data_IF_302421683676
#
_entry.id   IF_302421683676
#
_cell.length_a   1.000
_cell.length_b   1.000
_cell.length_c   1.000
_cell.angle_alpha   90.00
_cell.angle_beta   90.00
_cell.angle_gamma   90.00
#
_symmetry.space_group_name_H-M   'P 1'
#
loop_
_entity.id
_entity.type
_entity.pdbx_description
1 polymer ?
#
# COMPACT_ATOMS: atom_id res chain seq x y z
N UNK A 1 -8.86 -13.51 -32.73
CA UNK A 1 -7.96 -13.53 -31.58
C UNK A 1 -8.42 -12.92 -30.20
N UNK A 2 -8.14 -13.95 -29.40
CA UNK A 2 -7.95 -14.05 -28.03
C UNK A 2 -7.42 -13.14 -27.68
N UNK A 3 -7.68 -12.41 -26.62
CA UNK A 3 -7.29 -10.73 -25.88
C UNK A 3 -6.91 -11.60 -24.49
N UNK A 4 -5.64 -11.91 -23.96
CA UNK A 4 -5.37 -12.81 -22.95
C UNK A 4 -6.03 -11.52 -21.44
N UNK A 5 -5.76 -10.25 -21.91
CA UNK A 5 -6.80 -9.02 -20.96
C UNK A 5 -7.41 -8.50 -21.74
N UNK A 6 -8.39 -7.83 -20.54
CA UNK A 6 -9.55 -6.84 -21.24
C UNK A 6 -9.05 -5.41 -20.78
N UNK A 7 -8.35 -4.68 -21.32
CA UNK A 7 -7.65 -3.52 -21.14
C UNK A 7 -8.68 -1.95 -20.57
N UNK A 8 -9.60 -2.42 -21.90
CA UNK A 8 -10.56 -1.23 -22.44
C UNK A 8 -10.59 -0.61 -20.85
N UNK A 9 -11.18 -0.80 -20.00
CA UNK A 9 -11.28 -0.23 -18.49
C UNK A 9 -10.36 0.45 -17.84
N UNK A 10 -9.28 0.01 -17.89
CA UNK A 10 -7.90 0.29 -17.69
C UNK A 10 -7.69 1.80 -18.10
N UNK A 11 -7.63 1.46 -19.35
CA UNK A 11 -7.72 2.99 -20.29
C UNK A 11 -8.77 4.39 -20.03
N UNK A 12 -10.02 3.72 -20.14
CA UNK A 12 -10.59 4.71 -19.69
C UNK A 12 -10.46 5.27 -17.92
N UNK A 13 -9.93 4.52 -17.60
CA UNK A 13 -9.52 4.99 -16.07
C UNK A 13 -8.04 5.32 -15.86
N UNK A 14 -7.82 5.70 -16.83
CA UNK A 14 -6.09 5.96 -16.77
C UNK A 14 -5.67 6.79 -16.00
N UNK A 15 -6.15 7.83 -15.46
CA UNK A 15 -5.73 8.99 -14.50
C UNK A 15 -6.15 8.31 -13.39
N UNK A 16 -7.42 8.28 -13.20
CA UNK A 16 -7.27 7.61 -11.48
C UNK A 16 -6.14 6.04 -11.82
N UNK A 17 -6.38 5.54 -12.47
CA UNK A 17 -5.05 4.27 -12.12
C UNK A 17 -3.76 4.68 -11.98
N UNK A 18 -3.30 5.68 -12.39
CA UNK A 18 -1.59 6.49 -12.33
C UNK A 18 -2.17 6.97 -11.48
N UNK A 19 -2.73 8.11 -10.75
CA UNK A 19 -3.15 8.16 -9.45
C UNK A 19 -2.80 7.28 -8.22
N UNK A 20 -3.63 6.53 -8.47
CA UNK A 20 -3.22 5.48 -7.26
C UNK A 20 -2.12 4.96 -7.52
N UNK A 21 -1.34 4.89 -8.95
CA UNK A 21 0.12 4.04 -8.63
C UNK A 21 1.44 5.15 -8.36
N UNK A 22 0.88 6.11 -8.43
CA UNK A 22 1.40 7.47 -7.80
C UNK A 22 1.57 7.58 -6.13
N UNK A 23 0.58 7.50 -5.51
CA UNK A 23 0.25 7.22 -4.48
C UNK A 23 1.27 5.64 -3.77
N UNK A 24 1.23 4.73 -4.22
CA UNK A 24 2.24 3.67 -4.49
C UNK A 24 3.56 3.92 -4.45
N UNK A 25 3.88 4.46 -5.37
CA UNK A 25 4.70 4.96 -5.61
C UNK A 25 5.97 5.36 -5.01
N UNK A 26 6.29 5.71 -3.15
CA UNK A 26 7.06 6.04 -2.06
C UNK A 26 6.99 4.58 -1.28
N UNK A 27 8.92 4.43 -1.26
CA UNK A 27 9.52 3.46 -0.33
C UNK A 27 8.92 3.44 0.80
N UNK A 28 8.41 4.55 1.76
CA UNK A 28 8.01 4.81 2.99
C UNK A 28 6.30 4.43 3.01
N UNK A 29 5.68 4.40 2.01
CA UNK A 29 4.54 4.40 2.17
C UNK A 29 4.07 2.94 1.67
N UNK A 30 5.34 2.37 0.83
CA UNK A 30 4.89 1.03 0.03
C UNK A 30 5.15 0.01 1.49
N UNK A 31 6.45 0.30 2.73
CA UNK A 31 7.05 -0.45 3.44
C UNK A 31 5.49 -0.32 4.43
N UNK A 32 5.18 0.68 4.56
CA UNK A 32 3.78 0.57 5.69
C UNK A 32 2.81 -0.09 5.44
N UNK A 33 2.53 -0.42 3.61
CA UNK A 33 1.04 -0.87 3.12
C UNK A 33 1.91 -3.16 3.50
N UNK A 34 3.13 -3.19 3.41
CA UNK A 34 3.53 -4.56 3.76
C UNK A 34 3.33 -4.70 4.70
N UNK A 35 3.70 -3.68 5.83
CA UNK A 35 3.20 -4.07 7.26
C UNK A 35 2.11 -4.57 7.75
N UNK A 36 1.17 -3.20 7.03
CA UNK A 36 -0.39 -3.68 7.38
C UNK A 36 -1.09 -4.78 6.70
N UNK A 37 -0.25 -5.34 5.57
CA UNK A 37 -0.84 -6.48 4.92
C UNK A 37 -0.67 -7.86 6.17
N UNK A 38 0.62 -7.78 7.06
CA UNK A 38 0.77 -8.76 7.93
C UNK A 38 0.04 -8.32 9.34
N UNK A 39 -0.84 -6.85 9.90
CA UNK A 39 -1.40 -6.76 10.96
C UNK A 39 -1.49 -5.70 10.70
N UNK A 40 -2.85 -5.35 11.90
CA UNK A 40 -3.08 -3.85 11.79
C UNK A 40 -2.02 -3.18 13.10
N UNK A 41 -1.72 -1.97 12.34
CA UNK A 41 -0.50 -1.40 13.43
C UNK A 41 -1.18 -0.12 13.87
N UNK A 42 -0.36 0.51 14.86
CA UNK A 42 -1.08 2.38 15.27
C UNK A 42 0.24 2.84 14.82
N UNK A 43 0.05 4.48 14.19
CA UNK A 43 1.30 4.98 13.80
C UNK A 43 2.25 4.69 14.40
N UNK A 44 2.42 4.95 15.83
CA UNK A 44 4.01 4.89 16.46
C UNK A 44 4.57 3.52 16.14
N UNK A 45 3.89 2.14 16.29
CA UNK A 45 4.53 1.27 15.65
C UNK A 45 4.86 1.27 14.17
N UNK A 46 4.26 2.03 13.44
CA UNK A 46 4.57 1.88 11.90
C UNK A 46 5.85 2.71 11.76
N UNK A 47 5.76 3.84 12.68
CA UNK A 47 6.54 4.88 12.59
C UNK A 47 8.14 4.35 12.79
N UNK A 48 7.99 3.01 14.00
CA UNK A 48 9.02 2.58 14.68
C UNK A 48 9.40 1.80 13.22
N UNK A 49 8.46 0.61 12.43
CA UNK A 49 9.25 -0.42 11.81
C UNK A 49 9.44 0.08 10.68
N UNK A 50 9.12 1.16 9.80
CA UNK A 50 9.28 1.52 8.82
C UNK A 50 10.54 2.73 8.76
N UNK A 51 10.99 3.18 10.25
CA UNK A 51 12.06 3.86 10.22
C UNK A 51 11.86 5.50 10.30
N UNK A 52 10.73 5.62 10.53
CA UNK A 52 10.66 7.26 10.35
C UNK A 52 10.22 8.09 11.10
N UNK A 53 10.15 8.97 11.59
CA UNK A 53 9.15 9.54 12.23
C UNK A 53 7.87 9.84 13.02
N UNK A 54 6.96 9.80 14.04
CA UNK A 54 5.57 9.83 13.82
C UNK A 54 5.28 10.82 13.35
N UNK A 55 5.83 11.91 12.93
CA UNK A 55 4.95 13.50 11.79
C UNK A 55 4.81 12.61 10.48
N UNK A 56 6.16 12.35 9.93
CA UNK A 56 6.12 11.87 8.78
C UNK A 56 5.06 10.74 8.49
N UNK A 57 5.13 9.63 9.11
CA UNK A 57 4.43 8.46 9.47
C UNK A 57 2.65 8.87 9.12
N UNK A 58 2.72 10.11 10.07
CA UNK A 58 1.02 10.33 10.60
C UNK A 58 0.94 11.24 9.04
N UNK A 59 1.59 11.95 7.79
CA UNK A 59 1.54 12.39 7.04
C UNK A 59 1.15 11.42 5.98
N UNK A 60 2.26 10.16 5.46
CA UNK A 60 1.64 9.03 4.82
C UNK A 60 0.06 8.22 5.23
N UNK A 61 0.11 8.20 6.47
CA UNK A 61 -0.86 7.47 6.45
C UNK A 61 -2.18 8.43 6.21
N UNK A 62 -2.26 9.72 6.76
CA UNK A 62 -3.27 10.63 5.76
C UNK A 62 -3.30 10.48 4.35
N UNK A 63 -2.52 10.45 3.69
CA UNK A 63 -2.26 10.70 2.35
C UNK A 63 -2.79 9.33 1.86
N UNK A 64 -2.29 7.71 2.48
CA UNK A 64 -2.98 6.73 1.70
C UNK A 64 -4.68 6.76 2.27
N UNK A 65 -5.24 7.61 3.38
CA UNK A 65 -6.37 7.70 3.97
C UNK A 65 -7.39 7.94 3.12
N UNK A 66 -6.86 9.08 2.27
CA UNK A 66 -7.40 10.23 1.69
C UNK A 66 -7.61 9.99 0.27
N UNK A 67 -6.34 8.30 -0.09
CA UNK A 67 -6.78 7.99 -1.67
C UNK A 67 -7.69 6.68 -1.30
N UNK A 68 -8.46 6.69 -0.02
CA UNK A 68 -8.85 5.19 0.82
C UNK A 68 -8.39 3.68 0.30
N UNK A 69 -6.97 4.17 0.73
CA UNK A 69 -6.16 2.51 0.72
C UNK A 69 -6.09 2.17 2.30
N UNK A 70 -6.26 3.10 3.38
CA UNK A 70 -5.84 2.37 4.52
C UNK A 70 -7.40 3.02 5.30
N UNK A 71 -7.97 2.35 6.46
CA UNK A 71 -8.47 3.19 7.26
C UNK A 71 -8.19 3.10 8.62
N UNK A 72 -9.02 3.83 9.32
CA UNK A 72 -8.52 3.70 11.20
C UNK A 72 -9.68 3.45 12.29
N UNK A 73 -9.13 2.97 13.15
CA UNK A 73 -10.12 2.68 14.27
C UNK A 73 -9.77 2.99 15.63
N UNK A 74 -10.18 3.54 16.33
CA UNK A 74 -10.25 3.71 17.20
C UNK A 74 -10.35 2.03 18.05
N UNK A 75 -9.42 1.84 19.23
CA UNK A 75 -9.48 1.24 20.38
C UNK A 75 -9.00 1.75 22.07
N UNK A 76 -9.50 1.91 22.76
CA UNK A 76 -9.28 2.80 23.94
C UNK A 76 -8.18 3.92 23.46
N UNK A 77 -7.38 4.16 23.61
CA UNK A 77 -6.46 5.22 23.79
C UNK A 77 -6.01 5.14 22.28
N UNK A 78 -5.52 3.89 21.17
CA UNK A 78 -4.95 3.67 20.54
C UNK A 78 -5.93 4.02 18.94
N UNK A 79 -5.56 4.43 18.04
CA UNK A 79 -5.84 4.38 16.46
C UNK A 79 -4.60 3.83 15.70
N UNK A 80 -5.73 2.22 15.23
CA UNK A 80 -5.01 1.53 14.53
C UNK A 80 -5.45 1.73 12.96
N UNK A 81 -4.62 1.19 12.08
CA UNK A 81 -4.28 1.12 10.65
C UNK A 81 -5.12 0.16 10.33
N UNK A 82 -5.33 -0.06 8.96
CA UNK A 82 -5.63 -1.17 8.21
C UNK A 82 -5.85 -1.08 6.87
N UNK A 83 -5.59 -2.14 6.33
CA UNK A 83 -5.28 -1.77 4.47
C UNK A 83 -7.32 -2.26 4.01
N UNK A 84 -7.71 -1.07 3.72
CA UNK A 84 -9.41 -1.34 3.21
C UNK A 84 -9.52 -1.33 1.79
N UNK A 85 -8.67 -1.77 0.61
CA UNK A 85 -8.47 -1.50 -0.43
C UNK A 85 -8.18 -3.23 -0.76
N UNK A 86 -9.25 -4.09 -1.81
CA UNK A 86 -8.93 -4.89 -2.13
C UNK A 86 -7.68 -4.93 -3.43
N UNK A 87 -8.08 -3.98 -4.08
CA UNK A 87 -7.06 -3.61 -5.57
C UNK A 87 -5.61 -3.95 -4.72
N UNK A 88 -5.42 -2.27 -3.92
CA UNK A 88 -3.92 -2.58 -3.04
C UNK A 88 -3.56 -3.72 -2.68
N UNK A 89 -4.38 -4.79 -1.78
CA UNK A 89 -4.08 -5.62 -1.45
C UNK A 89 -3.39 -6.87 -2.18
N UNK A 90 -4.47 -6.68 -3.60
CA UNK A 90 -3.71 -7.49 -4.58
C UNK A 90 -2.53 -7.67 -5.91
N UNK A 91 -2.58 -5.78 -5.78
CA UNK A 91 -1.21 -4.87 -6.47
C UNK A 91 -0.06 -5.89 -5.57
N UNK A 92 -0.34 -5.25 -4.20
CA UNK A 92 1.53 -5.91 -3.24
C UNK A 92 1.54 -7.30 -3.50
N UNK A 93 -0.08 -8.15 -3.50
CA UNK A 93 0.68 -9.83 -3.72
C UNK A 93 1.34 -9.80 -4.87
N UNK A 94 1.07 -9.60 -5.92
CA UNK A 94 0.99 -9.49 -7.25
C UNK A 94 2.55 -9.26 -7.60
N UNK A 95 3.02 -8.03 -7.36
CA UNK A 95 4.27 -7.68 -7.06
C UNK A 95 5.21 -8.55 -6.15
N UNK A 96 5.07 -9.19 -5.17
CA UNK A 96 5.67 -9.88 -4.02
C UNK A 96 6.30 -11.67 -4.99
N UNK A 97 4.72 -11.67 -5.77
CA UNK A 97 4.66 -12.72 -6.12
C UNK A 97 6.18 -13.04 -7.62
N UNK A 98 6.39 -11.38 -8.11
CA UNK A 98 7.43 -11.20 -8.91
C UNK A 98 9.11 -11.53 -8.42
N UNK A 99 9.25 -11.85 -6.80
CA UNK A 99 10.27 -12.01 -6.32
C UNK A 99 10.54 -12.92 -5.91
N UNK A 100 9.17 -14.12 -5.90
CA UNK A 100 9.25 -15.44 -5.67
C UNK A 100 10.28 -16.69 -6.25
N UNK A 101 11.14 -17.36 -5.83
CA UNK A 101 12.15 -17.95 -6.40
C UNK A 101 13.59 -17.40 -7.37
N UNK A 102 13.31 -15.83 -7.88
CA UNK A 102 13.91 -15.38 -8.46
C UNK A 102 15.25 -14.90 -7.09
N UNK A 103 16.66 -15.26 -8.01
CA UNK A 103 17.75 -14.91 -7.40
C UNK A 103 18.04 -13.63 -8.53
N UNK A 104 18.51 -12.35 -7.47
CA UNK A 104 18.99 -11.14 -8.35
C UNK A 104 20.39 -11.32 -7.73
N UNK A 105 21.19 -10.85 -8.53
CA UNK A 105 22.77 -10.88 -8.46
C UNK A 105 23.05 -9.99 -7.36
N UNK A 106 22.31 -8.91 -6.92
CA UNK A 106 22.69 -8.20 -5.45
C UNK A 106 22.25 -8.98 -4.09
N UNK A 107 21.35 -10.18 -4.07
CA UNK A 107 20.49 -10.24 -2.62
C UNK A 107 21.41 -11.38 -2.49
#
# INVERSE_FOLDING_TARGET
>A
MVRKYALNDLIKNADGTAALLATLANRHRLLTLCQLMEEDMCVGELAQVVGINQSNMSWHLNTLNAASIVNSRREARNIYYSISSPDVELILSTLSRCYLGQKRPSD
#
